data_IF_053339462865
#
_entry.id   IF_053339462865
#
_cell.length_a   1.000
_cell.length_b   1.000
_cell.length_c   1.000
_cell.angle_alpha   90.00
_cell.angle_beta   90.00
_cell.angle_gamma   90.00
#
_symmetry.space_group_name_H-M   'P 1'
#
loop_
_entity.id
_entity.type
_entity.pdbx_description
1 polymer ?
#
# COMPACT_ATOMS: atom_id res chain seq x y z
N UNK A 1 26.34 3.94 -17.17
CA UNK A 1 27.46 4.32 -15.71
C UNK A 1 26.50 3.42 -14.66
N UNK A 2 27.13 3.06 -13.66
CA UNK A 2 26.96 1.92 -12.48
C UNK A 2 26.45 2.95 -11.47
N UNK A 3 24.95 2.54 -11.00
CA UNK A 3 24.63 3.19 -10.14
C UNK A 3 23.89 2.41 -9.06
N UNK A 4 23.65 2.87 -7.91
CA UNK A 4 23.37 1.75 -6.76
C UNK A 4 22.14 1.84 -6.76
N UNK A 5 21.49 0.81 -6.31
CA UNK A 5 19.77 0.14 -6.46
C UNK A 5 19.78 -0.40 -4.79
N UNK A 6 18.42 -0.11 -4.40
CA UNK A 6 18.08 -0.77 -3.13
C UNK A 6 17.08 -1.69 -3.14
N UNK A 7 17.01 -2.52 -2.66
CA UNK A 7 15.70 -3.51 -2.89
C UNK A 7 15.04 -3.56 -1.74
N UNK A 8 13.86 -3.39 -1.66
CA UNK A 8 12.50 -3.20 -0.23
C UNK A 8 11.59 -3.73 -0.31
N UNK A 9 11.01 -4.49 0.40
CA UNK A 9 9.40 -5.06 0.44
C UNK A 9 8.68 -4.29 2.15
N UNK A 10 7.46 -4.19 1.43
CA UNK A 10 6.62 -3.91 3.00
C UNK A 10 5.36 -5.08 2.71
N UNK A 11 5.21 -5.94 3.46
CA UNK A 11 4.15 -6.88 3.88
C UNK A 11 4.48 -7.41 2.19
N UNK A 12 5.22 -8.27 1.77
CA UNK A 12 5.47 -9.11 0.50
C UNK A 12 5.21 -7.95 -0.94
N UNK A 13 5.23 -7.05 -0.29
CA UNK A 13 5.08 -5.61 -1.99
C UNK A 13 6.61 -5.53 -1.86
N UNK A 14 7.25 -5.78 -3.25
CA UNK A 14 8.90 -5.72 -3.32
C UNK A 14 8.92 -4.58 -4.44
N UNK A 15 10.13 -3.09 -3.89
CA UNK A 15 10.02 -2.02 -5.11
C UNK A 15 11.73 -1.92 -4.84
N UNK A 16 12.60 -1.91 -6.33
CA UNK A 16 13.52 -1.35 -6.35
C UNK A 16 13.44 0.35 -6.08
N UNK A 17 14.61 1.20 -5.20
CA UNK A 17 14.50 1.91 -4.89
C UNK A 17 15.56 2.93 -5.67
N UNK A 18 15.81 4.11 -5.80
CA UNK A 18 16.71 4.50 -6.21
C UNK A 18 17.07 6.16 -5.62
N UNK A 19 18.23 6.48 -5.09
CA UNK A 19 18.08 7.56 -4.64
C UNK A 19 18.62 8.48 -5.67
N UNK A 20 17.30 9.92 -6.54
CA UNK A 20 17.40 9.98 -7.61
C UNK A 20 17.93 12.04 -7.99
N UNK A 21 17.79 12.32 -6.41
CA UNK A 21 18.10 13.57 -6.01
C UNK A 21 19.32 14.39 -6.93
N UNK A 22 20.08 13.24 -7.78
CA UNK A 22 21.03 13.77 -8.65
C UNK A 22 20.38 14.25 -10.08
N UNK A 23 19.14 13.75 -9.64
CA UNK A 23 18.57 13.48 -11.64
C UNK A 23 18.82 13.14 -12.79
N UNK A 24 19.57 11.83 -12.46
CA UNK A 24 20.34 11.42 -13.30
C UNK A 24 19.54 10.34 -13.89
N UNK A 25 18.88 9.65 -13.01
CA UNK A 25 17.52 8.16 -13.92
C UNK A 25 17.00 8.33 -14.89
N UNK A 26 16.50 7.68 -15.78
CA UNK A 26 15.86 8.32 -17.12
C UNK A 26 14.37 8.01 -17.30
N UNK A 27 14.06 9.08 -16.25
CA UNK A 27 12.52 8.41 -15.86
C UNK A 27 11.50 8.48 -16.94
N UNK A 28 11.70 8.92 -18.32
CA UNK A 28 10.72 9.01 -19.49
C UNK A 28 11.26 7.38 -19.89
N UNK A 29 12.31 6.38 -19.77
CA UNK A 29 12.63 5.05 -21.01
C UNK A 29 11.79 4.14 -20.00
N UNK A 30 10.39 3.98 -20.04
CA UNK A 30 9.22 3.08 -19.85
C UNK A 30 9.73 1.49 -20.45
N UNK A 31 10.66 1.40 -21.06
CA UNK A 31 11.04 0.00 -21.28
C UNK A 31 12.36 -0.19 -20.36
N UNK A 32 13.27 0.63 -20.14
CA UNK A 32 14.06 0.49 -19.09
C UNK A 32 13.64 -0.01 -17.43
N UNK A 33 12.31 0.90 -17.22
CA UNK A 33 12.04 0.57 -15.78
C UNK A 33 11.44 -0.93 -16.32
N UNK A 34 10.55 -1.23 -17.58
CA UNK A 34 10.04 -2.70 -16.77
C UNK A 34 10.99 -3.82 -17.06
N UNK A 35 12.08 -3.52 -17.96
CA UNK A 35 13.25 -4.77 -17.75
C UNK A 35 13.75 -4.81 -16.56
N UNK A 36 14.07 -3.19 -15.49
CA UNK A 36 14.43 -3.35 -14.31
C UNK A 36 13.41 -4.19 -12.84
N UNK A 37 12.19 -4.42 -13.47
CA UNK A 37 11.12 -4.55 -12.52
C UNK A 37 10.86 -6.52 -12.93
N UNK A 38 11.17 -7.05 -14.51
CA UNK A 38 11.38 -8.32 -14.53
C UNK A 38 12.13 -8.91 -13.69
N UNK A 39 11.46 -10.40 -13.27
CA UNK A 39 11.89 -11.01 -12.31
C UNK A 39 13.14 -12.15 -12.79
N UNK A 40 12.80 -11.91 -13.94
CA UNK A 40 14.20 -13.11 -14.58
C UNK A 40 15.48 -12.38 -15.78
N UNK A 41 15.06 -11.52 -16.04
CA UNK A 41 15.97 -10.26 -17.32
C UNK A 41 16.31 -9.34 -16.17
N UNK A 42 15.88 -8.82 -15.25
CA UNK A 42 16.37 -7.76 -14.11
C UNK A 42 16.37 -7.71 -12.60
N UNK A 43 16.12 -7.14 -11.83
CA UNK A 43 16.58 -6.95 -10.58
C UNK A 43 15.17 -7.96 -10.29
N UNK A 44 13.79 -7.31 -10.55
CA UNK A 44 12.92 -7.99 -10.45
C UNK A 44 11.91 -7.14 -9.33
N UNK A 45 10.94 -6.77 -9.81
CA UNK A 45 9.90 -6.36 -8.02
C UNK A 45 8.54 -5.81 -8.98
N UNK A 46 7.81 -5.65 -7.55
CA UNK A 46 6.66 -4.98 -8.55
C UNK A 46 6.18 -3.67 -8.81
N UNK A 47 7.57 -2.50 -8.52
CA UNK A 47 7.32 -1.23 -8.87
C UNK A 47 8.91 -1.23 -8.66
N UNK A 48 9.44 0.44 -9.20
CA UNK A 48 10.56 1.24 -8.90
C UNK A 48 9.80 2.08 -7.87
N UNK A 49 10.69 2.78 -7.27
CA UNK A 49 10.37 4.28 -6.73
C UNK A 49 11.74 4.88 -6.98
N UNK A 50 11.79 5.77 -6.91
CA UNK A 50 12.44 7.51 -6.85
C UNK A 50 12.81 7.74 -5.81
N UNK A 51 13.36 8.46 -5.02
CA UNK A 51 13.50 9.51 -3.98
C UNK A 51 14.23 10.85 -4.90
N UNK A 52 13.28 11.85 -4.97
CA UNK A 52 14.05 13.11 -5.12
C UNK A 52 13.73 14.08 -4.72
N UNK A 53 14.72 15.30 -4.62
CA UNK A 53 14.38 16.77 -3.53
C UNK A 53 13.61 17.14 -4.17
N UNK A 54 12.35 17.91 -3.20
CA UNK A 54 11.24 18.55 -3.10
C UNK A 54 11.53 20.35 -2.70
N UNK A 55 11.24 20.99 -3.62
CA UNK A 55 10.94 22.57 -2.46
C UNK A 55 10.34 22.54 -1.58
N UNK A 56 9.62 21.77 -1.52
CA UNK A 56 7.99 22.09 -0.37
C UNK A 56 7.87 20.90 0.70
N UNK A 57 8.61 20.30 0.69
CA UNK A 57 8.49 19.04 1.64
C UNK A 57 10.03 18.25 1.37
N UNK A 58 10.24 17.44 2.49
CA UNK A 58 11.21 16.47 2.56
C UNK A 58 12.14 15.69 1.38
N UNK A 59 10.81 15.17 0.81
CA UNK A 59 11.51 14.62 -0.62
C UNK A 59 10.46 14.45 -1.60
N UNK A 60 10.45 14.21 -2.41
CA UNK A 60 9.39 13.77 -3.91
C UNK A 60 9.40 12.20 -3.96
N UNK A 61 8.20 11.62 -3.54
CA UNK A 61 8.18 10.18 -4.01
C UNK A 61 7.83 10.25 -5.65
N UNK A 62 8.34 9.52 -6.71
CA UNK A 62 7.96 9.08 -8.07
C UNK A 62 7.79 7.67 -8.12
N UNK A 63 6.74 6.98 -8.10
CA UNK A 63 6.15 5.64 -8.42
C UNK A 63 6.20 5.19 -10.05
N UNK A 64 6.41 3.87 -10.18
CA UNK A 64 6.61 3.09 -11.48
C UNK A 64 6.09 1.99 -11.13
N UNK A 65 4.93 1.90 -11.81
CA UNK A 65 4.51 -0.22 -11.66
C UNK A 65 5.42 -0.91 -12.64
N UNK A 66 5.65 -2.13 -12.33
CA UNK A 66 6.34 -2.85 -12.84
C UNK A 66 6.32 -2.81 -14.71
N UNK A 67 5.21 -2.36 -15.34
CA UNK A 67 5.12 -2.24 -16.38
C UNK A 67 6.10 -1.15 -17.14
N UNK A 68 6.23 -0.43 -16.31
CA UNK A 68 7.17 1.05 -16.32
C UNK A 68 6.19 2.51 -16.51
N UNK A 69 5.42 2.25 -16.88
CA UNK A 69 4.31 3.35 -16.49
C UNK A 69 3.73 3.94 -15.23
N UNK A 70 3.84 5.45 -14.89
CA UNK A 70 4.05 5.86 -14.18
C UNK A 70 2.50 5.26 -12.85
N UNK A 71 2.43 5.06 -11.35
CA UNK A 71 1.91 4.58 -10.83
C UNK A 71 0.93 6.19 -9.69
N UNK A 72 0.03 5.23 -9.37
CA UNK A 72 -0.18 6.00 -8.34
C UNK A 72 0.14 5.94 -7.03
N UNK A 73 0.10 6.43 -5.78
CA UNK A 73 0.53 6.22 -4.42
C UNK A 73 0.37 5.17 -3.79
N UNK A 74 1.24 4.37 -3.50
CA UNK A 74 1.10 3.21 -3.35
C UNK A 74 1.39 2.58 -1.34
N UNK A 75 0.56 2.62 -0.38
CA UNK A 75 0.91 2.81 0.88
C UNK A 75 2.17 1.89 1.01
N UNK A 76 2.32 0.71 0.75
CA UNK A 76 3.57 -0.13 0.80
C UNK A 76 4.67 0.33 0.25
N UNK A 77 4.87 0.72 -1.10
CA UNK A 77 5.74 1.97 -1.25
C UNK A 77 5.80 3.27 -0.67
N UNK A 78 5.30 3.73 -0.21
CA UNK A 78 5.45 4.93 0.77
C UNK A 78 6.00 4.56 2.22
N UNK A 79 5.56 3.12 2.84
CA UNK A 79 6.54 2.85 3.75
C UNK A 79 8.09 2.57 3.67
N UNK A 80 8.20 1.53 2.20
CA UNK A 80 9.35 1.18 1.88
C UNK A 80 10.09 2.69 1.49
N UNK A 81 9.66 3.33 1.04
CA UNK A 81 10.51 5.14 0.47
C UNK A 81 11.16 5.54 2.24
N UNK A 82 9.50 6.08 2.81
CA UNK A 82 10.31 6.63 3.96
C UNK A 82 11.32 5.87 4.95
N UNK A 83 10.88 4.79 4.96
CA UNK A 83 12.37 3.98 5.44
C UNK A 83 14.25 3.75 4.79
N UNK A 84 14.13 4.01 3.37
CA UNK A 84 14.92 4.65 2.55
C UNK A 84 15.38 5.65 3.10
N UNK A 85 14.29 6.82 2.56
CA UNK A 85 14.61 8.25 3.26
C UNK A 85 15.73 8.31 4.70
N UNK A 86 15.21 7.63 5.74
CA UNK A 86 15.83 7.33 6.74
C UNK A 86 17.05 7.09 6.41
N UNK A 87 17.07 5.66 5.46
CA UNK A 87 18.59 5.14 5.67
C UNK A 87 19.81 5.92 4.55
N UNK A 88 19.33 6.49 3.91
CA UNK A 88 19.93 7.73 3.25
C UNK A 88 20.17 9.35 4.06
N UNK A 89 19.70 9.71 5.14
CA UNK A 89 19.93 10.55 5.98
C UNK A 89 19.01 11.79 5.38
N UNK A 90 18.29 11.89 4.34
CA UNK A 90 16.76 12.91 3.85
C UNK A 90 15.64 12.94 4.95
N UNK A 91 16.30 11.70 6.08
CA UNK A 91 14.91 12.52 7.12
C UNK A 91 15.26 11.74 8.41
N UNK A 92 14.53 12.22 9.67
CA UNK A 92 14.74 11.23 11.08
C UNK A 92 13.94 10.58 11.60
N UNK A 93 13.21 11.02 12.16
CA UNK A 93 11.74 10.56 12.36
C UNK A 93 10.34 10.86 12.37
N UNK A 94 10.37 12.27 11.34
CA UNK A 94 8.95 12.72 11.00
C UNK A 94 9.27 12.87 9.62
N UNK A 95 8.30 13.38 8.49
CA UNK A 95 8.53 13.70 6.99
C UNK A 95 7.15 14.02 6.57
N UNK A 96 6.79 14.90 5.72
CA UNK A 96 6.66 15.04 4.52
C UNK A 96 6.79 14.67 3.75
N UNK A 97 6.30 14.14 2.40
CA UNK A 97 6.68 14.26 1.20
C UNK A 97 5.76 14.06 0.47
N UNK A 98 5.53 14.52 -1.00
CA UNK A 98 4.73 14.64 -2.19
C UNK A 98 5.32 13.31 -3.01
N UNK A 99 3.42 12.54 -3.15
CA UNK A 99 3.59 12.05 -4.49
C UNK A 99 2.76 11.95 -5.09
N UNK A 100 2.18 11.24 -6.05
CA UNK A 100 1.59 11.89 -7.52
C UNK A 100 -0.30 12.24 -6.69
N UNK A 101 -0.48 12.04 -5.82
CA UNK A 101 -1.92 12.04 -5.16
C UNK A 101 -1.80 13.09 -4.21
N UNK A 102 -0.46 13.96 -3.87
CA UNK A 102 -0.44 15.23 -3.06
C UNK A 102 0.45 14.95 -2.18
N UNK A 103 0.51 15.83 -1.00
CA UNK A 103 1.25 15.63 0.40
C UNK A 103 1.13 14.46 1.61
N UNK A 104 1.30 14.01 1.81
CA UNK A 104 2.02 12.47 2.83
C UNK A 104 3.07 12.98 3.69
N UNK A 105 2.24 12.39 5.01
CA UNK A 105 3.14 12.32 6.06
C UNK A 105 3.40 11.39 6.61
N UNK A 106 4.05 11.01 7.55
CA UNK A 106 4.71 9.40 7.58
C UNK A 106 5.85 9.91 9.43
N UNK A 107 6.03 8.57 10.03
CA UNK A 107 6.76 8.71 11.44
C UNK A 107 7.13 7.12 11.25
N UNK A 108 8.44 7.42 11.79
CA UNK A 108 9.32 6.06 11.79
C UNK A 108 9.22 6.09 13.25
N UNK A 109 8.92 4.67 13.78
CA UNK A 109 9.32 4.37 15.42
C UNK A 109 10.17 2.79 15.30
N UNK A 110 11.46 2.65 15.41
CA UNK A 110 12.26 1.41 15.01
C UNK A 110 12.09 1.14 13.19
N UNK A 111 11.67 0.05 12.98
CA UNK A 111 11.53 -0.63 11.94
C UNK A 111 9.99 -0.36 11.49
N UNK A 112 9.27 0.40 12.27
CA UNK A 112 7.43 0.65 11.99
C UNK A 112 7.47 2.00 11.50
N UNK A 113 6.89 1.94 9.93
CA UNK A 113 6.91 3.27 9.54
C UNK A 113 4.77 3.68 9.44
N UNK A 114 4.59 4.65 10.23
CA UNK A 114 3.28 4.73 10.39
C UNK A 114 2.71 6.07 9.24
N UNK A 115 2.04 5.59 8.27
CA UNK A 115 2.23 6.31 7.18
C UNK A 115 0.34 7.24 7.29
N UNK A 116 0.29 8.27 7.62
CA UNK A 116 -0.93 9.10 7.03
C UNK A 116 -1.76 8.56 5.95
N UNK A 117 -3.54 8.25 5.99
CA UNK A 117 -3.95 7.94 4.99
C UNK A 117 -4.81 8.65 5.10
N UNK A 118 -6.00 9.06 3.81
CA UNK A 118 -6.98 10.23 3.61
C UNK A 118 -7.96 9.71 4.66
N UNK A 119 -8.61 10.46 5.80
CA UNK A 119 -9.94 10.74 6.30
C UNK A 119 -11.33 10.32 5.71
N UNK A 120 -12.07 9.19 6.03
CA UNK A 120 -13.05 9.17 5.48
C UNK A 120 -14.51 9.04 6.39
N UNK A 121 -15.38 9.77 5.37
CA UNK A 121 -16.40 10.54 6.38
C UNK A 121 -17.39 9.70 5.67
N UNK A 122 -17.89 8.28 4.81
CA UNK A 122 -18.54 7.93 3.85
C UNK A 122 -18.31 6.26 4.16
N UNK A 123 -19.18 5.72 4.46
CA UNK A 123 -19.19 4.00 4.49
C UNK A 123 -20.80 3.57 4.01
N UNK A 124 -21.15 2.65 2.81
CA UNK A 124 -22.13 2.80 2.30
C UNK A 124 -22.63 0.95 2.78
N UNK A 125 -22.91 0.95 3.38
CA UNK A 125 -23.59 -0.28 3.86
C UNK A 125 -24.68 -0.82 3.22
N UNK A 126 -24.28 -2.67 2.54
CA UNK A 126 -24.84 -3.22 1.35
C UNK A 126 -25.47 -4.21 2.08
N UNK A 127 -25.81 -4.02 3.65
CA UNK A 127 -26.21 -5.46 4.50
C UNK A 127 -25.28 -6.61 4.50
N UNK A 128 -24.37 -7.01 3.59
CA UNK A 128 -23.72 -8.42 3.81
C UNK A 128 -22.01 -7.75 3.31
N UNK A 129 -21.96 -6.34 3.14
CA UNK A 129 -20.36 -6.06 2.77
C UNK A 129 -20.72 -4.69 2.90
N UNK A 130 -19.45 -3.74 2.78
CA UNK A 130 -19.11 -2.35 3.19
C UNK A 130 -18.76 -1.84 1.93
N UNK A 131 -18.82 -0.70 1.13
CA UNK A 131 -18.06 -0.08 0.36
C UNK A 131 -17.74 1.34 0.80
N UNK A 132 -16.28 1.52 0.88
CA UNK A 132 -15.91 2.73 0.86
C UNK A 132 -14.43 2.93 0.14
N UNK A 133 -14.20 4.42 0.45
CA UNK A 133 -12.81 4.64 -0.46
C UNK A 133 -11.97 5.36 0.63
N UNK A 134 -10.49 4.39 0.58
CA UNK A 134 -9.28 5.12 1.45
C UNK A 134 -8.30 5.73 0.88
N UNK A 135 -8.47 6.21 -0.67
CA UNK A 135 -7.44 6.67 -1.35
C UNK A 135 -7.95 6.08 -2.85
N UNK A 136 -8.48 4.54 -2.85
CA UNK A 136 -9.19 3.77 -3.76
C UNK A 136 -10.43 2.98 -3.41
N UNK A 137 -11.37 2.69 -3.88
CA UNK A 137 -12.85 1.85 -3.68
C UNK A 137 -12.38 0.75 -3.34
N UNK A 138 -12.78 0.54 -2.30
CA UNK A 138 -12.81 -0.96 -1.55
C UNK A 138 -14.57 -1.24 -0.90
N UNK A 139 -14.34 -2.76 -1.76
CA UNK A 139 -15.64 -3.58 -1.14
C UNK A 139 -15.00 -4.29 0.11
N UNK A 140 -15.58 -4.66 1.48
CA UNK A 140 -15.43 -5.37 2.20
C UNK A 140 -16.41 -6.11 2.46
N UNK A 141 -15.88 -7.27 2.77
CA UNK A 141 -17.01 -8.75 2.37
C UNK A 141 -16.47 -9.58 3.78
N UNK A 142 -17.33 -10.03 4.95
CA UNK A 142 -17.16 -10.84 6.08
C UNK A 142 -17.11 -12.33 5.22
N UNK A 143 -16.58 -13.36 5.79
CA UNK A 143 -16.91 -14.57 5.48
C UNK A 143 -16.29 -15.50 6.33
N UNK A 144 -16.70 -16.84 6.38
CA UNK A 144 -16.46 -17.83 7.26
C UNK A 144 -14.89 -18.69 6.44
N UNK A 145 -14.26 -19.08 7.28
CA UNK A 145 -13.34 -20.14 6.57
C UNK A 145 -11.82 -19.09 5.04
N UNK A 146 -11.49 -18.02 5.99
CA UNK A 146 -10.76 -16.99 4.97
C UNK A 146 -10.00 -18.19 3.98
N UNK A 147 -9.06 -18.84 4.61
CA UNK A 147 -8.08 -19.98 4.17
C UNK A 147 -8.56 -20.65 2.91
N UNK A 148 -9.71 -21.20 2.94
CA UNK A 148 -10.25 -22.13 1.59
C UNK A 148 -10.63 -21.51 0.91
N UNK A 149 -11.22 -20.17 0.78
CA UNK A 149 -11.92 -18.93 0.19
C UNK A 149 -11.33 -18.79 -0.83
N UNK A 150 -12.44 -18.98 -1.95
CA UNK A 150 -12.20 -18.78 -3.40
C UNK A 150 -11.76 -17.21 -4.09
N UNK A 151 -10.90 -16.84 -3.41
CA UNK A 151 -10.73 -15.37 -3.26
C UNK A 151 -10.74 -14.75 -4.80
N UNK A 152 -9.91 -15.27 -5.83
CA UNK A 152 -9.81 -15.25 -7.49
C UNK A 152 -11.02 -15.19 -7.86
N UNK A 153 -11.85 -16.28 -7.64
CA UNK A 153 -13.08 -16.76 -8.35
C UNK A 153 -14.29 -15.43 -7.95
N UNK A 154 -14.32 -15.37 -6.81
CA UNK A 154 -15.28 -14.54 -6.37
C UNK A 154 -14.81 -13.18 -6.29
N UNK A 155 -13.70 -12.50 -5.91
CA UNK A 155 -13.35 -11.18 -6.16
C UNK A 155 -13.77 -10.98 -7.48
N UNK A 156 -13.25 -11.20 -8.78
CA UNK A 156 -13.31 -11.36 -10.24
C UNK A 156 -14.52 -10.91 -10.15
N UNK A 157 -15.93 -11.75 -10.16
CA UNK A 157 -17.02 -11.65 -9.77
C UNK A 157 -17.91 -10.43 -9.47
N UNK A 158 -17.59 -9.83 -8.07
CA UNK A 158 -17.39 -8.66 -7.58
C UNK A 158 -17.09 -7.49 -8.36
N UNK A 159 -15.98 -7.91 -8.74
CA UNK A 159 -15.24 -6.75 -9.42
C UNK A 159 -15.85 -6.44 -10.31
N UNK A 160 -16.37 -7.35 -11.56
CA UNK A 160 -16.92 -7.07 -12.95
C UNK A 160 -18.53 -6.96 -12.95
N UNK A 161 -19.23 -7.88 -11.57
CA UNK A 161 -20.52 -8.07 -11.78
C UNK A 161 -21.13 -6.75 -11.21
N UNK A 162 -20.38 -6.52 -10.23
CA UNK A 162 -21.66 -5.31 -9.24
C UNK A 162 -20.56 -4.32 -9.89
N UNK A 163 -19.61 -3.92 -9.70
CA UNK A 163 -18.53 -2.59 -9.96
C UNK A 163 -18.35 -2.16 -11.57
N UNK A 164 -18.90 -3.15 -12.66
CA UNK A 164 -18.60 -3.01 -13.75
C UNK A 164 -16.83 -2.00 -14.36
N UNK A 165 -16.64 -1.72 -14.74
CA UNK A 165 -15.54 -0.72 -15.73
C UNK A 165 -14.99 -0.01 -14.77
N UNK A 166 -15.52 0.71 -14.14
CA UNK A 166 -15.08 1.44 -12.46
C UNK A 166 -14.23 0.40 -11.17
N UNK A 167 -14.96 -0.42 -11.63
CA UNK A 167 -14.34 -1.77 -10.27
C UNK A 167 -14.07 -1.17 -8.88
N UNK A 168 -13.34 -2.25 -7.93
CA UNK A 168 -13.28 -1.83 -6.68
C UNK A 168 -12.35 -3.06 -6.43
N UNK A 169 -11.40 -2.69 -5.42
CA UNK A 169 -11.11 -3.90 -4.40
C UNK A 169 -11.74 -4.30 -4.01
N UNK A 170 -11.33 -5.56 -3.80
CA UNK A 170 -12.60 -7.10 -2.85
C UNK A 170 -11.64 -7.34 -2.09
N UNK A 171 -12.30 -7.32 -0.88
CA UNK A 171 -11.57 -7.89 0.41
C UNK A 171 -12.60 -8.82 1.20
N UNK A 172 -11.75 -9.82 1.29
CA UNK A 172 -12.86 -10.69 2.18
C UNK A 172 -12.44 -11.17 3.22
N UNK A 173 -12.64 -10.86 4.79
CA UNK A 173 -12.42 -10.72 5.92
C UNK A 173 -13.12 -11.74 6.97
N UNK A 174 -12.19 -12.37 7.72
CA UNK A 174 -12.39 -13.22 9.12
C UNK A 174 -11.86 -12.37 10.12
N UNK A 175 -12.54 -12.79 10.94
CA UNK A 175 -12.73 -12.34 12.26
C UNK A 175 -11.68 -13.13 13.06
N UNK A 176 -10.40 -12.90 13.17
CA UNK A 176 -9.51 -13.76 14.42
C UNK A 176 -9.45 -13.67 15.79
N UNK A 177 -9.85 -11.91 16.24
CA UNK A 177 -9.85 -12.06 17.66
C UNK A 177 -11.02 -10.40 17.65
N UNK A 178 -10.83 -9.99 18.98
CA UNK A 178 -11.74 -8.37 19.17
C UNK A 178 -11.58 -7.33 18.62
N UNK A 179 -10.01 -7.50 18.22
CA UNK A 179 -9.08 -6.53 17.77
C UNK A 179 -8.34 -6.43 16.41
N UNK A 180 -8.56 -8.27 15.95
CA UNK A 180 -7.70 -8.90 14.98
C UNK A 180 -8.94 -9.34 13.87
N UNK A 181 -7.96 -9.20 12.38
CA UNK A 181 -9.34 -9.42 11.54
C UNK A 181 -8.17 -10.29 10.63
N UNK A 182 -8.10 -11.47 9.79
CA UNK A 182 -7.51 -11.70 8.32
C UNK A 182 -8.14 -11.36 7.33
N UNK A 183 -7.25 -10.69 6.41
CA UNK A 183 -7.83 -10.29 4.56
C UNK A 183 -7.48 -10.92 3.89
N UNK A 184 -8.03 -10.92 2.44
CA UNK A 184 -7.20 -11.43 1.44
C UNK A 184 -7.84 -10.75 0.77
N UNK A 185 -7.15 -10.28 -0.56
CA UNK A 185 -7.77 -8.94 -1.38
C UNK A 185 -7.49 -9.28 -3.05
N UNK A 186 -8.67 -8.88 -3.61
CA UNK A 186 -8.37 -8.79 -5.50
C UNK A 186 -8.36 -7.83 -5.46
N UNK A 187 -7.48 -7.41 -6.33
CA UNK A 187 -7.05 -6.18 -6.90
C UNK A 187 -7.13 -5.46 -7.69
N UNK A 188 -8.09 -4.57 -7.77
CA UNK A 188 -8.34 -3.61 -9.11
C UNK A 188 -6.80 -3.35 -9.97
N UNK A 189 -7.05 -3.63 -11.04
CA UNK A 189 -5.31 -3.17 -11.90
C UNK A 189 -4.60 -4.44 -11.89
N UNK A 190 -4.39 -5.23 -10.59
CA UNK A 190 -3.63 -6.23 -10.86
C UNK A 190 -4.58 -7.32 -11.42
N UNK A 191 -5.90 -7.33 -11.28
CA UNK A 191 -7.12 -8.20 -11.39
C UNK A 191 -6.82 -10.07 -11.34
N UNK A 192 -6.39 -9.79 -10.01
CA UNK A 192 -5.45 -11.11 -8.98
C UNK A 192 -5.07 -11.05 -7.72
N UNK A 193 -5.21 -11.74 -6.71
CA UNK A 193 -5.08 -12.03 -5.74
C UNK A 193 -3.89 -11.25 -4.87
N UNK A 194 -3.75 -10.48 -4.00
CA UNK A 194 -2.32 -9.72 -3.92
C UNK A 194 -1.98 -9.94 -2.72
N UNK A 195 -0.67 -9.71 -1.84
CA UNK A 195 0.06 -10.33 -0.90
C UNK A 195 -0.98 -9.46 -0.14
N UNK A 196 -0.52 -8.00 -0.19
CA UNK A 196 -1.09 -7.16 0.62
C UNK A 196 -1.58 -5.75 0.15
N UNK A 197 -2.41 -5.21 0.45
CA UNK A 197 -3.16 -3.80 -0.23
C UNK A 197 -3.27 -2.78 0.97
N UNK A 198 -2.29 -1.91 1.11
CA UNK A 198 -2.36 -0.49 2.20
C UNK A 198 -3.67 -0.14 2.34
N UNK A 199 -4.21 0.24 0.87
CA UNK A 199 -5.84 1.31 1.71
C UNK A 199 -6.48 0.13 1.82
N UNK A 200 -6.81 -1.22 1.19
CA UNK A 200 -7.40 -2.39 1.65
C UNK A 200 -7.64 -2.98 2.63
N UNK A 201 -6.88 -2.55 3.80
CA UNK A 201 -6.64 -3.34 4.84
C UNK A 201 -7.10 -2.05 6.03
N UNK A 202 -6.97 -0.76 5.42
CA UNK A 202 -7.92 0.73 5.74
C UNK A 202 -9.11 0.32 6.01
N UNK A 203 -9.86 0.06 4.56
CA UNK A 203 -10.86 0.01 4.54
C UNK A 203 -11.26 -1.15 5.20
N UNK A 204 -10.59 -2.15 4.89
CA UNK A 204 -11.04 -3.30 6.26
C UNK A 204 -11.54 -2.60 8.20
N UNK A 205 -10.68 -2.53 8.38
CA UNK A 205 -10.60 -1.96 9.90
C UNK A 205 -11.64 -0.43 10.21
N UNK A 206 -11.58 0.20 9.06
CA UNK A 206 -12.73 1.21 10.02
C UNK A 206 -13.81 0.81 9.64
N UNK A 207 -14.61 -0.45 8.13
CA UNK A 207 -15.45 -1.15 8.13
C UNK A 207 -15.42 -2.20 9.44
N UNK A 208 -14.96 -2.85 9.80
CA UNK A 208 -15.19 -3.78 10.73
C UNK A 208 -15.27 -2.77 11.94
N UNK A 209 -15.21 -1.70 12.27
CA UNK A 209 -15.42 -0.89 13.26
C UNK A 209 -16.67 -0.53 13.49
N UNK A 210 -17.40 0.26 11.63
CA UNK A 210 -18.22 0.60 11.67
C UNK A 210 -19.25 -0.45 11.64
N UNK A 211 -18.98 -1.50 11.73
CA UNK A 211 -19.96 -2.86 12.23
C UNK A 211 -20.44 -2.81 13.04
N UNK A 212 -19.61 -2.53 14.32
CA UNK A 212 -19.48 -2.54 15.45
C UNK A 212 -18.65 -4.22 15.59
N UNK A 213 -18.09 -4.44 15.04
CA UNK A 213 -17.13 -6.36 15.22
C UNK A 213 -16.36 -5.54 15.97
N UNK A 214 -15.59 -4.57 16.46
CA UNK A 214 -14.76 -4.01 17.36
C UNK A 214 -15.02 -2.58 17.84
N UNK A 215 -14.82 -2.42 18.98
CA UNK A 215 -14.48 -0.65 19.32
C UNK A 215 -13.22 -0.23 19.92
N UNK A 216 -12.02 -1.21 19.42
CA UNK A 216 -10.80 -0.60 19.15
C UNK A 216 -10.83 0.77 18.32
N UNK A 217 -9.47 1.17 18.44
CA UNK A 217 -9.48 2.14 17.52
C UNK A 217 -7.88 1.81 17.09
N UNK A 218 -7.21 0.79 17.53
CA UNK A 218 -5.73 -0.17 16.92
C UNK A 218 -6.51 -1.50 16.45
N UNK A 219 -6.37 -1.03 15.61
CA UNK A 219 -7.11 -2.27 14.43
C UNK A 219 -5.25 -3.65 13.76
N UNK A 220 -5.53 -5.02 14.31
CA UNK A 220 -4.64 -5.83 13.70
C UNK A 220 -4.74 -5.96 12.62
N UNK A 221 -4.38 -6.11 11.49
CA UNK A 221 -4.82 -6.83 9.99
C UNK A 221 -3.71 -7.88 9.81
N UNK A 222 -3.94 -8.96 9.76
CA UNK A 222 -3.45 -10.10 9.05
C UNK A 222 -3.62 -10.47 7.93
N UNK A 223 -2.13 -10.29 6.51
CA UNK A 223 -2.49 -10.35 5.35
C UNK A 223 -1.51 -11.42 5.26
N UNK A 224 -1.16 -11.83 3.64
CA UNK A 224 -0.54 -13.11 3.34
C UNK A 224 0.88 -12.11 3.52
N UNK A 225 0.97 -11.22 3.34
CA UNK A 225 2.67 -10.76 3.22
C UNK A 225 2.96 -10.01 4.51
N UNK A 226 2.29 -10.22 5.37
CA UNK A 226 2.44 -9.86 7.07
C UNK A 226 1.46 -9.49 7.67
N UNK A 227 1.98 -8.43 8.94
CA UNK A 227 0.70 -8.09 9.83
C UNK A 227 0.98 -6.55 9.67
N UNK A 228 0.20 -5.81 9.60
CA UNK A 228 -0.58 -4.19 9.46
C UNK A 228 -1.13 -3.83 10.74
N UNK A 229 -0.82 -2.78 10.74
CA UNK A 229 -2.70 -1.88 12.09
C UNK A 229 -2.50 -0.54 11.35
N UNK A 230 -3.79 -0.43 11.80
CA UNK A 230 -4.76 0.57 11.47
C UNK A 230 -4.89 1.24 13.03
N UNK A 231 -4.18 2.38 13.09
CA UNK A 231 -5.08 3.13 13.78
C UNK A 231 -5.82 4.58 13.42
N UNK A 232 -6.70 5.38 14.38
CA UNK A 232 -7.63 6.24 13.53
C UNK A 232 -8.27 6.65 15.10
N UNK A 233 -9.13 7.75 14.57
CA UNK A 233 -10.06 8.51 15.67
C UNK A 233 -11.39 8.61 14.92
N UNK A 234 -12.37 8.79 15.64
CA UNK A 234 -14.09 8.53 14.96
C UNK A 234 -14.82 7.30 15.51
N UNK A 235 -15.63 7.89 14.47
CA UNK A 235 -16.66 6.37 15.00
C UNK A 235 -17.98 6.60 13.89
N UNK A 236 -19.05 5.65 13.78
CA UNK A 236 -19.73 5.87 12.69
C UNK A 236 -19.72 6.30 11.44
N UNK A 237 -18.89 6.01 10.34
CA UNK A 237 -18.52 6.30 9.43
C UNK A 237 -17.80 7.23 9.15
N UNK A 238 -17.51 8.44 10.21
CA UNK A 238 -16.75 9.59 10.31
C UNK A 238 -15.61 9.02 10.93
N UNK A 239 -14.24 8.76 10.00
CA UNK A 239 -12.99 8.46 10.89
C UNK A 239 -11.90 9.39 10.12
N UNK A 240 -10.83 9.54 11.21
CA UNK A 240 -9.87 10.72 10.82
C UNK A 240 -8.51 10.12 11.70
N UNK A 241 -7.53 10.97 10.90
CA UNK A 241 -6.57 10.91 12.26
C UNK A 241 -5.46 8.83 11.50
N UNK A 242 -6.35 8.69 10.28
CA UNK A 242 -6.15 7.65 10.05
C UNK A 242 -4.37 7.06 9.81
N UNK A 243 -4.06 6.08 10.37
CA UNK A 243 -2.61 5.73 10.25
C UNK A 243 -1.98 4.12 9.73
N UNK A 244 -1.52 3.84 8.25
CA UNK A 244 -1.07 2.35 8.26
C UNK A 244 -0.21 2.65 8.69
N UNK A 245 0.04 1.47 9.57
CA UNK A 245 1.39 0.99 10.44
C UNK A 245 1.83 -0.12 9.98
N UNK A 246 3.33 -0.34 9.67
CA UNK A 246 3.91 -1.43 9.65
C UNK A 246 5.46 -1.18 9.00
N UNK A 247 5.70 -2.52 8.63
CA UNK A 247 7.54 -2.98 8.64
C UNK A 247 7.28 -2.49 6.99
N UNK A 248 8.80 -1.79 6.73
CA UNK A 248 9.38 -1.75 5.29
C UNK A 248 10.97 -2.60 5.72
N UNK A 249 11.31 -3.45 4.77
CA UNK A 249 12.70 -4.04 5.01
C UNK A 249 13.50 -3.59 3.65
N UNK A 250 14.82 -3.73 4.27
CA UNK A 250 16.23 -3.51 3.13
C UNK A 250 15.90 -4.95 2.75
N UNK A 251 15.73 -5.78 1.82
CA UNK A 251 15.88 -7.39 1.21
C UNK A 251 17.57 -7.34 0.90
N UNK A 252 18.15 -6.42 -0.12
CA UNK A 252 19.31 -6.20 -0.29
C UNK A 252 19.35 -4.44 -1.53
N UNK A 253 21.03 -4.78 -1.39
CA UNK A 253 21.70 -3.55 -2.20
C UNK A 253 22.33 -4.11 -3.22
N UNK A 254 22.38 -2.80 -4.56
CA UNK A 254 23.13 -3.70 -5.69
C UNK A 254 23.76 -2.37 -6.70
N UNK A 255 24.44 -2.54 -7.61
CA UNK A 255 24.61 -1.70 -9.09
C UNK A 255 23.89 -1.95 -9.84
N UNK A 256 23.74 -0.88 -10.40
CA UNK A 256 22.94 -1.43 -11.83
C UNK A 256 23.43 -0.45 -13.01
N UNK A 257 23.42 -0.56 -14.52
CA UNK A 257 24.02 0.13 -15.44
C UNK A 257 22.68 0.63 -16.16
N UNK A 258 22.64 1.52 -16.37
CA UNK A 258 21.74 2.31 -17.44
C UNK A 258 22.32 3.64 -18.20
#
# INVERSE_FOLDING_TARGET
MEHQFYKYQGTGNDFIIIDNRTLLFPKNDTQLIARFCDRRFGIGADGLLLLEDDDSSDFKMIYYNSDGNLGSMCGNGGRCLVAFAKLVGAIQKETEFVATDGLHQATINGDIISLKMKDVSNIIDKKQSFFLNTGSPHHVQLVNDLESFKVVKEGKRLRYGVYGEKGSNINFVEQLGTDTFAVRTYERGVEDETLSCGTGVTAVALAMSYAGKTTSKHINIRTKGGDLRIKFEGQSGNFSDIYLQGPAELVYKGMIAW
#
